data_IF_607640549148
#
_entry.id   IF_607640549148
#
_cell.length_a   1.000
_cell.length_b   1.000
_cell.length_c   1.000
_cell.angle_alpha   90.00
_cell.angle_beta   90.00
_cell.angle_gamma   90.00
#
_symmetry.space_group_name_H-M   'P 1'
#
loop_
_entity.id
_entity.type
_entity.pdbx_description
1 polymer ?
#
# COMPACT_ATOMS: atom_id res chain seq x y z
N UNK A 1 7.78 17.54 21.70
CA UNK A 1 7.69 16.47 19.81
C UNK A 1 6.10 17.08 19.00
N UNK A 2 5.93 16.57 18.20
CA UNK A 2 4.58 17.25 17.76
C UNK A 2 3.40 16.14 18.28
N UNK A 3 2.38 16.32 17.65
CA UNK A 3 0.92 15.36 18.37
C UNK A 3 1.48 14.13 17.55
N UNK A 4 0.87 13.40 18.22
CA UNK A 4 0.36 11.60 17.74
C UNK A 4 -0.05 11.82 16.00
N UNK A 5 -1.27 12.55 15.93
CA UNK A 5 -1.93 12.76 14.64
C UNK A 5 -0.88 13.17 13.58
N UNK A 6 -0.03 14.49 13.89
CA UNK A 6 1.33 14.76 13.43
C UNK A 6 2.14 13.76 12.67
N UNK A 7 2.53 13.06 13.87
CA UNK A 7 3.49 11.99 13.58
C UNK A 7 3.03 11.15 12.78
N UNK A 8 2.14 10.88 12.94
CA UNK A 8 0.92 9.68 11.56
C UNK A 8 1.30 10.19 10.30
N UNK A 9 0.64 11.30 10.51
CA UNK A 9 0.73 12.13 8.73
C UNK A 9 2.33 12.09 8.22
N UNK A 10 3.52 12.45 9.51
CA UNK A 10 4.94 11.97 8.56
C UNK A 10 5.06 11.03 8.67
N UNK A 11 4.35 9.86 9.04
CA UNK A 11 4.42 8.38 8.44
C UNK A 11 4.21 7.86 7.25
N UNK A 12 2.78 8.49 6.96
CA UNK A 12 2.12 8.37 5.61
C UNK A 12 3.20 9.18 4.75
N UNK A 13 3.34 10.40 4.99
CA UNK A 13 4.59 10.81 3.90
C UNK A 13 6.10 10.53 3.68
N UNK A 14 6.29 9.40 4.82
CA UNK A 14 7.78 9.27 4.78
C UNK A 14 7.60 7.51 4.40
N UNK A 15 7.50 6.61 4.97
CA UNK A 15 6.93 5.18 5.26
C UNK A 15 5.99 4.71 4.19
N UNK A 16 4.80 5.29 4.30
CA UNK A 16 4.14 5.79 3.39
C UNK A 16 3.95 5.89 1.90
N UNK A 17 5.37 6.69 1.86
CA UNK A 17 6.39 6.67 0.74
C UNK A 17 7.45 6.32 -0.32
N UNK A 18 7.68 5.15 0.75
CA UNK A 18 9.11 4.10 0.64
C UNK A 18 10.37 4.97 0.92
N UNK A 19 9.83 5.34 1.76
CA UNK A 19 11.59 5.98 2.78
C UNK A 19 11.21 5.61 4.43
N UNK A 20 12.52 5.53 4.80
CA UNK A 20 12.33 5.53 6.26
C UNK A 20 12.58 6.72 7.03
N UNK A 21 11.45 6.30 8.15
CA UNK A 21 11.12 7.50 9.28
C UNK A 21 12.33 7.10 10.56
N UNK A 22 13.05 8.14 10.18
CA UNK A 22 13.98 8.26 11.28
C UNK A 22 13.60 9.34 12.66
N UNK A 23 13.36 9.10 13.54
CA UNK A 23 12.71 10.00 14.28
C UNK A 23 13.45 10.62 15.62
N UNK A 24 13.48 11.45 15.74
CA UNK A 24 14.29 11.94 16.72
C UNK A 24 13.93 12.10 17.86
N UNK A 25 14.26 11.36 19.32
CA UNK A 25 13.52 11.60 20.85
C UNK A 25 14.66 12.17 21.85
N UNK A 26 15.11 13.31 22.02
CA UNK A 26 15.99 13.47 22.59
C UNK A 26 15.36 13.53 24.22
N UNK A 27 16.11 13.43 25.11
CA UNK A 27 16.21 13.31 26.72
C UNK A 27 15.97 15.06 26.70
N UNK A 28 15.68 15.23 28.03
CA UNK A 28 15.61 16.27 28.69
C UNK A 28 16.82 16.57 29.50
N UNK A 29 16.96 17.97 30.43
CA UNK A 29 17.90 18.18 31.34
C UNK A 29 17.92 17.45 32.63
N UNK A 30 17.30 16.59 33.03
CA UNK A 30 17.13 15.42 33.56
C UNK A 30 17.93 13.89 33.40
N UNK A 31 18.49 13.86 31.49
CA UNK A 31 18.37 12.80 31.61
C UNK A 31 17.27 12.05 31.35
N UNK A 32 16.14 12.05 31.04
CA UNK A 32 14.18 10.97 30.62
C UNK A 32 14.00 11.91 29.75
N UNK A 33 12.97 10.86 28.78
CA UNK A 33 12.44 11.53 27.80
C UNK A 33 10.95 11.75 28.30
N UNK A 34 10.99 13.24 28.00
CA UNK A 34 9.72 14.19 28.26
C UNK A 34 8.67 13.35 28.47
N UNK A 35 7.96 13.65 29.53
CA UNK A 35 6.36 12.96 29.67
C UNK A 35 5.71 13.05 28.57
N UNK A 36 5.54 14.14 27.86
CA UNK A 36 4.80 15.18 27.20
C UNK A 36 5.11 13.59 25.80
N UNK A 37 6.44 13.26 25.12
CA UNK A 37 6.72 12.65 24.16
C UNK A 37 6.33 11.54 24.64
N UNK A 38 6.80 11.15 25.63
CA UNK A 38 5.89 9.73 25.87
C UNK A 38 4.65 9.34 25.24
N UNK A 39 4.00 10.05 25.78
CA UNK A 39 2.37 10.56 25.44
C UNK A 39 2.39 10.38 23.60
N UNK A 40 2.60 11.63 23.55
CA UNK A 40 2.58 11.49 21.85
C UNK A 40 2.86 10.24 20.85
N UNK A 41 4.11 9.37 21.20
CA UNK A 41 4.72 8.70 20.68
C UNK A 41 3.37 7.20 20.85
N UNK A 42 2.96 6.69 22.61
CA UNK A 42 1.97 5.99 22.45
C UNK A 42 1.00 6.19 22.21
N UNK A 43 0.32 7.37 21.74
CA UNK A 43 -0.54 7.89 20.96
C UNK A 43 -0.32 7.34 19.26
N UNK A 44 0.87 7.92 18.75
CA UNK A 44 1.24 7.19 17.31
C UNK A 44 0.74 5.53 17.41
N UNK A 45 1.70 5.20 18.30
CA UNK A 45 1.46 3.33 18.47
C UNK A 45 -0.10 3.21 18.44
N UNK A 46 -0.93 3.58 18.96
CA UNK A 46 -2.07 3.94 18.90
C UNK A 46 -2.86 3.33 17.59
N UNK A 47 -2.52 5.00 16.58
CA UNK A 47 -3.35 5.01 15.65
C UNK A 47 -2.72 4.16 14.64
N UNK A 48 -1.57 4.13 14.52
CA UNK A 48 -0.80 2.64 13.52
C UNK A 48 -1.35 1.41 13.64
N UNK A 49 -1.69 1.06 14.97
CA UNK A 49 -2.61 0.31 15.05
C UNK A 49 -3.75 0.03 15.17
N UNK A 50 -4.52 1.34 15.25
CA UNK A 50 -6.00 1.02 14.74
C UNK A 50 -6.57 1.13 13.32
N UNK A 51 -5.68 1.46 12.48
CA UNK A 51 -5.08 2.04 11.22
C UNK A 51 -4.66 0.58 10.01
N UNK A 52 -4.08 -0.58 11.20
CA UNK A 52 -3.31 -1.34 10.26
C UNK A 52 -3.25 -3.02 10.91
N UNK A 53 -3.98 -2.57 12.03
CA UNK A 53 -4.26 -3.99 12.54
C UNK A 53 -4.55 -5.04 11.89
N UNK A 54 -5.61 -5.03 10.89
CA UNK A 54 -6.61 -5.99 10.03
C UNK A 54 -6.40 -5.45 8.70
N UNK A 55 -5.65 -6.57 8.23
CA UNK A 55 -5.47 -6.81 6.44
C UNK A 55 -6.85 -7.49 5.90
N UNK A 56 -7.89 -6.61 5.07
CA UNK A 56 -8.97 -7.15 4.63
C UNK A 56 -8.87 -7.76 3.83
N UNK A 57 -8.21 -8.79 2.80
CA UNK A 57 -7.48 -9.34 2.20
C UNK A 57 -7.64 -11.05 2.59
N UNK A 58 -7.79 -11.45 3.74
CA UNK A 58 -8.21 -12.77 3.60
C UNK A 58 -9.59 -13.52 3.40
N UNK A 59 -9.25 -14.61 2.00
CA UNK A 59 -10.24 -14.99 1.07
C UNK A 59 -10.43 -13.75 -0.04
N UNK A 60 -9.44 -12.74 -0.26
CA UNK A 60 -9.80 -12.25 -1.64
C UNK A 60 -9.53 -12.83 -2.29
N UNK A 61 -10.02 -12.17 -3.68
CA UNK A 61 -9.55 -12.71 -4.98
C UNK A 61 -9.23 -11.73 -6.03
N UNK A 62 -7.52 -11.76 -6.54
CA UNK A 62 -6.68 -11.10 -7.34
C UNK A 62 -7.23 -11.51 -8.62
N UNK A 63 -7.35 -10.80 -9.69
CA UNK A 63 -7.45 -10.55 -11.23
C UNK A 63 -6.29 -9.61 -11.95
N UNK A 64 -5.41 -9.89 -12.51
CA UNK A 64 -4.42 -9.18 -13.10
C UNK A 64 -4.98 -9.59 -14.89
N UNK A 65 -4.28 -7.92 -15.60
CA UNK A 65 -4.15 -8.09 -16.70
C UNK A 65 -3.65 -8.66 -17.94
N UNK A 66 -2.50 -9.22 -17.65
CA UNK A 66 -1.62 -10.16 -17.79
C UNK A 66 -0.60 -11.00 -17.19
N UNK A 67 -0.32 -11.95 -17.44
CA UNK A 67 0.78 -12.65 -16.71
C UNK A 67 2.31 -12.74 -18.04
N UNK A 68 3.17 -12.88 -17.05
CA UNK A 68 4.68 -12.97 -18.08
C UNK A 68 4.64 -14.42 -18.07
N UNK A 69 4.67 -14.80 -19.84
CA UNK A 69 4.63 -15.96 -20.54
C UNK A 69 3.72 -16.80 -19.79
N UNK A 70 2.57 -16.78 -19.44
CA UNK A 70 1.60 -16.90 -18.97
C UNK A 70 1.85 -18.38 -17.88
N UNK A 71 2.92 -17.92 -17.06
CA UNK A 71 3.15 -18.60 -16.06
C UNK A 71 3.04 -18.57 -14.60
N UNK A 72 2.63 -19.48 -14.15
CA UNK A 72 2.03 -19.66 -12.69
C UNK A 72 2.99 -19.10 -11.76
N UNK A 73 4.11 -18.75 -11.67
CA UNK A 73 5.11 -17.82 -11.22
C UNK A 73 4.98 -16.57 -10.88
N UNK A 74 3.91 -15.83 -11.67
CA UNK A 74 4.43 -14.59 -12.23
C UNK A 74 2.36 -14.56 -12.14
N UNK A 75 1.86 -14.74 -11.77
CA UNK A 75 0.23 -14.32 -11.75
C UNK A 75 -0.38 -13.73 -10.47
N UNK A 76 -1.59 -13.44 -10.19
CA UNK A 76 -2.13 -13.04 -9.44
C UNK A 76 -1.72 -13.66 -7.98
N UNK A 77 -1.77 -14.63 -7.66
CA UNK A 77 -1.41 -15.43 -6.27
C UNK A 77 -0.09 -14.42 -5.78
N UNK A 78 0.71 -14.65 -6.78
CA UNK A 78 1.64 -13.94 -5.93
C UNK A 78 1.89 -12.94 -5.21
N UNK A 79 0.64 -11.70 -5.61
CA UNK A 79 0.32 -10.34 -4.51
C UNK A 79 -0.57 -10.38 -3.24
N UNK A 80 -0.66 -12.16 -2.84
CA UNK A 80 -1.37 -12.48 -1.86
C UNK A 80 -1.24 -13.50 -0.96
N UNK A 81 0.08 -13.77 -1.51
CA UNK A 81 1.17 -15.39 -0.73
C UNK A 81 1.99 -14.80 0.50
N UNK A 82 2.24 -13.61 0.90
CA UNK A 82 2.60 -13.34 1.90
C UNK A 82 4.07 -14.01 1.88
N UNK A 83 4.58 -14.10 0.39
CA UNK A 83 5.70 -14.09 0.56
C UNK A 83 6.91 -13.17 -0.52
N UNK A 84 7.78 -13.08 0.56
CA UNK A 84 8.50 -11.17 -0.12
C UNK A 84 8.98 -11.65 -1.69
N UNK A 85 9.77 -12.83 -1.64
CA UNK A 85 10.62 -12.89 -2.23
C UNK A 85 9.62 -13.60 -4.51
N UNK A 86 7.92 -13.28 -4.34
CA UNK A 86 7.63 -13.52 -5.40
C UNK A 86 6.86 -12.06 -5.55
N UNK A 87 6.57 -12.44 -6.61
CA UNK A 87 5.59 -11.12 -7.45
C UNK A 87 4.95 -11.71 -9.13
N UNK A 88 3.92 -10.84 -8.86
CA UNK A 88 3.47 -10.59 -10.16
C UNK A 88 4.49 -9.69 -11.40
N UNK A 89 4.30 -9.95 -12.20
CA UNK A 89 4.80 -9.82 -13.68
C UNK A 89 3.87 -9.66 -14.75
N UNK A 90 4.45 -8.82 -15.64
CA UNK A 90 4.40 -8.55 -17.40
C UNK A 90 5.26 -9.26 -17.80
N UNK A 91 4.98 -8.81 -18.83
CA UNK A 91 5.72 -9.53 -20.41
C UNK A 91 6.45 -8.16 -20.54
N UNK A 92 8.10 -8.26 -21.25
CA UNK A 92 9.34 -7.00 -21.24
C UNK A 92 8.52 -6.09 -21.90
N UNK A 93 7.57 -6.17 -22.84
CA UNK A 93 6.96 -5.10 -23.62
C UNK A 93 5.48 -4.42 -23.04
N UNK A 94 4.90 -4.66 -21.90
CA UNK A 94 4.06 -4.35 -21.04
C UNK A 94 4.16 -3.70 -20.05
N UNK A 95 4.09 -2.36 -20.47
CA UNK A 95 4.46 -1.24 -19.35
C UNK A 95 3.34 -0.57 -18.48
N UNK A 96 1.94 -0.84 -18.85
CA UNK A 96 0.67 -1.03 -17.65
C UNK A 96 -0.13 -2.35 -17.87
N UNK A 97 -0.63 -2.16 -17.11
CA UNK A 97 -1.47 -3.12 -16.45
C UNK A 97 -2.63 -2.87 -15.08
N UNK A 98 -3.21 -3.89 -15.31
CA UNK A 98 -4.53 -3.69 -13.69
C UNK A 98 -4.89 -4.99 -12.31
N UNK A 99 -4.60 -4.61 -11.17
CA UNK A 99 -5.03 -5.13 -10.76
C UNK A 99 -6.50 -5.13 -9.98
N UNK A 100 -7.52 -6.22 -10.34
CA UNK A 100 -8.69 -6.09 -9.70
C UNK A 100 -8.90 -6.92 -8.44
N UNK A 101 -9.06 -6.81 -7.46
CA UNK A 101 -9.33 -6.77 -6.18
C UNK A 101 -11.00 -6.82 -5.57
N UNK A 102 -11.08 -8.43 -5.70
CA UNK A 102 -12.35 -8.74 -4.82
C UNK A 102 -12.23 -9.29 -3.43
N UNK A 103 -12.68 -8.42 -2.64
CA UNK A 103 -12.99 -8.85 -1.10
C UNK A 103 -14.15 -9.63 -0.94
N UNK A 104 -13.78 -10.66 0.06
CA UNK A 104 -14.84 -11.87 0.62
C UNK A 104 -15.79 -10.83 1.08
N UNK A 105 -16.11 -10.12 1.60
CA UNK A 105 -16.99 -8.98 2.05
C UNK A 105 -17.09 -7.86 1.41
N UNK A 106 -17.85 -6.68 2.04
CA UNK A 106 -17.69 -5.49 1.49
C UNK A 106 -16.72 -4.40 2.79
N UNK A 107 -16.43 -4.25 3.54
CA UNK A 107 -15.28 -3.73 4.26
C UNK A 107 -15.75 -2.29 4.19
N UNK A 108 -15.58 -1.30 5.31
CA UNK A 108 -14.98 0.15 5.28
C UNK A 108 -13.68 0.02 5.34
N UNK A 109 -12.93 0.99 3.89
CA UNK A 109 -11.31 1.13 3.49
C UNK A 109 -11.15 2.51 3.35
N UNK A 110 -9.94 2.31 3.55
CA UNK A 110 -9.37 3.80 4.14
C UNK A 110 -7.70 3.74 3.71
N UNK A 111 -7.20 3.03 3.54
CA UNK A 111 -5.66 2.82 2.91
C UNK A 111 -5.91 1.14 2.06
N UNK A 112 -4.56 1.94 1.01
CA UNK A 112 -4.31 0.15 0.15
C UNK A 112 -2.78 0.67 -0.02
N UNK A 113 -2.27 -0.69 0.17
CA UNK A 113 -0.45 -0.98 0.07
C UNK A 113 -0.52 -1.35 -0.71
N UNK A 114 0.78 -0.64 -1.74
CA UNK A 114 1.37 -1.05 -2.37
C UNK A 114 2.73 -1.73 -2.78
N UNK A 115 3.20 -2.76 -3.38
CA UNK A 115 4.48 -2.60 -3.12
C UNK A 115 5.32 -3.19 -4.48
N UNK A 116 6.23 -2.87 -5.36
CA UNK A 116 7.11 -3.10 -5.84
C UNK A 116 8.20 -4.48 -5.40
N UNK A 117 8.14 -5.25 -6.36
CA UNK A 117 9.85 -6.17 -6.12
C UNK A 117 11.23 -5.77 -6.46
N UNK A 118 11.62 -4.95 -5.35
CA UNK A 118 12.63 -4.29 -5.62
C UNK A 118 14.06 -4.49 -5.67
N UNK A 119 13.95 -6.07 -5.67
CA UNK A 119 15.19 -6.48 -6.28
C UNK A 119 15.32 -6.32 -7.60
N UNK A 120 14.44 -6.29 -8.41
CA UNK A 120 14.96 -6.30 -9.95
C UNK A 120 14.17 -4.28 -10.33
N UNK A 121 15.18 -3.60 -9.10
CA UNK A 121 14.46 -2.10 -9.28
C UNK A 121 12.96 -1.70 -9.21
N UNK A 122 12.82 0.00 -9.17
CA UNK A 122 11.73 0.32 -9.19
C UNK A 122 11.18 1.06 -10.66
N UNK A 123 9.93 0.81 -11.31
CA UNK A 123 9.62 0.71 -12.31
C UNK A 123 8.09 1.64 -12.46
N UNK A 124 7.14 1.31 -11.61
CA UNK A 124 6.31 1.86 -11.15
C UNK A 124 6.34 3.65 -11.81
N UNK A 125 5.80 4.51 -12.90
CA UNK A 125 5.90 6.04 -12.68
C UNK A 125 4.93 6.36 -12.50
N UNK A 126 3.42 6.02 -13.11
CA UNK A 126 1.96 6.80 -12.44
C UNK A 126 1.03 5.32 -12.48
N UNK A 127 -0.02 5.41 -11.19
CA UNK A 127 -1.42 4.51 -11.23
C UNK A 127 -2.20 5.40 -10.62
N UNK A 128 -3.64 4.79 -10.45
CA UNK A 128 -4.64 5.25 -9.94
C UNK A 128 -5.54 4.08 -9.40
N UNK A 129 -6.14 4.39 -8.33
CA UNK A 129 -7.09 3.72 -7.55
C UNK A 129 -8.94 4.16 -7.48
N UNK A 130 -9.08 3.24 -7.85
CA UNK A 130 -10.96 2.73 -8.58
C UNK A 130 -11.29 2.08 -7.52
N UNK A 131 -12.60 2.22 -6.80
CA UNK A 131 -12.97 1.34 -6.33
C UNK A 131 -14.90 1.49 -6.85
N UNK A 132 -15.57 0.26 -6.64
CA UNK A 132 -16.29 0.28 -6.78
C UNK A 132 -18.28 0.60 -6.04
N UNK A 133 -18.73 1.28 -6.69
CA UNK A 133 -19.50 1.63 -5.78
C UNK A 133 -21.15 1.97 -6.81
N UNK A 134 -22.25 1.90 -6.26
CA UNK A 134 -23.70 1.46 -7.15
C UNK A 134 -23.09 0.80 -8.55
N UNK A 135 -22.58 -0.11 -8.93
CA UNK A 135 -21.87 -0.97 -10.24
C UNK A 135 -21.47 -0.12 -11.37
N UNK A 136 -20.59 0.99 -10.81
CA UNK A 136 -19.76 1.85 -11.15
C UNK A 136 -18.24 1.94 -10.93
N UNK A 137 -17.23 2.23 -11.48
CA UNK A 137 -16.00 2.39 -10.97
C UNK A 137 -16.06 3.50 -10.49
N UNK A 138 -15.76 4.32 -9.43
CA UNK A 138 -14.68 5.44 -8.96
C UNK A 138 -13.35 5.84 -8.88
N UNK A 139 -12.85 6.19 -9.39
CA UNK A 139 -11.52 7.44 -8.84
C UNK A 139 -11.53 7.83 -7.62
N UNK A 140 -10.57 7.01 -6.81
CA UNK A 140 -10.66 8.03 -5.25
C UNK A 140 -9.07 8.00 -5.16
N UNK A 141 -8.00 7.65 -5.94
CA UNK A 141 -6.70 8.07 -6.28
C UNK A 141 -6.30 8.04 -7.08
N UNK A 142 -5.08 8.92 -6.83
CA UNK A 142 -3.74 9.15 -7.66
C UNK A 142 -2.60 9.26 -6.97
N UNK A 143 -1.30 8.78 -7.71
CA UNK A 143 0.35 8.19 -7.25
C UNK A 143 0.83 8.47 -8.49
N UNK A 144 1.72 8.54 -8.46
CA UNK A 144 3.52 7.91 -9.27
C UNK A 144 4.41 7.17 -8.91
N UNK A 145 4.78 7.23 -7.65
CA UNK A 145 6.09 5.84 -7.95
C UNK A 145 5.11 4.80 -6.84
N UNK A 146 5.71 3.25 -6.89
CA UNK A 146 4.96 2.83 -5.99
C UNK A 146 6.39 2.44 -4.68
N UNK A 147 7.53 1.61 -5.42
CA UNK A 147 8.50 1.14 -4.56
C UNK A 147 8.69 0.25 -3.62
N UNK A 148 9.44 0.13 -2.55
CA UNK A 148 8.79 -0.48 -1.74
C UNK A 148 7.30 -0.98 -0.70
N UNK A 149 7.44 0.45 -0.31
CA UNK A 149 5.81 0.00 0.42
C UNK A 149 5.23 1.66 -0.27
N UNK A 150 3.96 1.74 -0.41
CA UNK A 150 3.32 3.18 -0.84
C UNK A 150 2.05 3.15 -0.03
N UNK A 151 1.77 3.50 1.04
CA UNK A 151 0.08 3.62 1.53
C UNK A 151 -0.53 4.62 1.15
N UNK A 152 -1.60 4.10 0.00
CA UNK A 152 -2.42 5.37 -0.67
C UNK A 152 -3.33 5.51 0.74
N UNK A 153 -3.56 6.36 1.24
CA UNK A 153 -5.11 7.29 1.98
C UNK A 153 -5.90 7.40 1.39
N UNK A 154 -7.50 6.77 1.34
CA UNK A 154 -8.28 7.76 0.69
C UNK A 154 -9.64 7.87 1.48
N UNK A 155 -10.54 8.43 1.25
CA UNK A 155 -11.72 8.86 1.95
C UNK A 155 -12.22 7.47 2.27
N UNK A 156 -12.89 7.31 3.57
CA UNK A 156 -13.43 6.47 3.80
C UNK A 156 -15.09 5.98 2.68
N UNK A 157 -14.67 4.97 2.56
CA UNK A 157 -15.68 3.86 1.31
C UNK A 157 -15.66 2.65 1.94
N UNK A 158 -17.39 2.28 1.53
CA UNK A 158 -17.70 0.89 1.97
C UNK A 158 -17.26 0.22 0.19
N UNK A 159 -16.78 -0.98 0.48
CA UNK A 159 -17.05 -1.34 -1.02
C UNK A 159 -16.24 -2.92 -0.97
N UNK A 160 -16.45 -3.99 -1.66
CA UNK A 160 -15.74 -5.28 -2.11
C UNK A 160 -14.83 -5.63 -3.11
N UNK A 161 -14.82 -4.30 -4.14
CA UNK A 161 -14.27 -3.82 -5.00
C UNK A 161 -13.36 -2.91 -5.55
N UNK A 162 -11.90 -3.54 -5.52
CA UNK A 162 -11.16 -2.43 -5.52
C UNK A 162 -9.88 -2.79 -7.01
N UNK A 163 -9.88 -1.80 -7.83
CA UNK A 163 -8.70 -1.77 -9.55
C UNK A 163 -7.72 -0.61 -9.13
N UNK A 164 -6.66 -1.17 -9.02
CA UNK A 164 -5.43 -0.47 -9.43
C UNK A 164 -4.93 -0.85 -10.75
N UNK A 165 -4.93 0.74 -11.16
CA UNK A 165 -4.54 1.02 -12.46
C UNK A 165 -2.89 1.32 -12.74
N UNK A 166 -2.43 0.68 -13.36
CA UNK A 166 -0.61 0.79 -13.30
C UNK A 166 -0.57 1.75 -14.89
N UNK A 167 -0.43 3.16 -14.97
CA UNK A 167 -0.72 3.46 -16.31
C UNK A 167 0.44 4.19 -17.08
N UNK A 168 1.64 3.90 -15.99
CA UNK A 168 3.29 4.30 -16.73
C UNK A 168 4.12 3.69 -15.69
N UNK A 169 5.06 2.83 -16.60
CA UNK A 169 6.12 2.66 -16.10
C UNK A 169 7.28 2.90 -16.54
N UNK A 170 8.41 2.28 -16.35
CA UNK A 170 10.20 2.21 -17.30
C UNK A 170 10.26 0.73 -17.55
N UNK A 171 9.92 -0.03 -17.28
CA UNK A 171 9.82 -1.53 -17.75
C UNK A 171 8.61 -2.10 -17.37
N UNK A 172 8.40 -3.55 -18.16
CA UNK A 172 7.51 -4.25 -17.45
C UNK A 172 6.99 -4.38 -15.94
N UNK A 173 5.59 -4.49 -15.52
CA UNK A 173 5.64 -4.40 -14.03
C UNK A 173 6.12 -5.88 -13.26
N UNK A 174 6.43 -5.55 -12.00
CA UNK A 174 7.14 -6.44 -10.76
C UNK A 174 6.03 -5.75 -9.60
N UNK A 175 5.44 -6.59 -9.52
CA UNK A 175 4.14 -6.13 -7.87
C UNK A 175 4.38 -7.47 -7.14
N UNK A 176 5.03 -6.88 -6.33
CA UNK A 176 5.51 -8.19 -4.98
C UNK A 176 4.07 -7.82 -4.10
N UNK A 177 3.40 -7.55 -3.81
CA UNK A 177 2.20 -7.81 -2.41
C UNK A 177 1.01 -6.27 -2.56
N UNK A 178 -0.14 -6.89 -2.35
CA UNK A 178 -1.01 -5.15 -1.91
C UNK A 178 -1.99 -5.39 -0.61
N UNK A 179 -2.04 -4.76 0.35
CA UNK A 179 -2.92 -4.65 1.62
C UNK A 179 -4.16 -3.78 1.42
N UNK A 180 -4.88 -4.49 2.24
CA UNK A 180 -6.20 -3.29 2.51
C UNK A 180 -6.65 -3.18 4.22
N UNK A 181 -6.49 -2.05 4.08
CA UNK A 181 -7.25 -1.21 5.31
C UNK A 181 -8.54 -0.65 5.63
#
# INVERSE_FOLDING_TARGET
MKSSEELFEIYLQSVGRGAVLLLNVPPDRRGHINEHDILALQGFKQILNDEFSTNMMDGAKVRVSSVRGDSKTFDANQLIDNIDDTYWATDDSITSGTIEIGLKNEHTINYIVLHEYLHLGQRVKAFNIEVEKNDRWIRVADATTMGVKRIIRIDKVVTGKIRVNITDAKACLTVSGLEIY
#
